data_IF_203566624015
#
_entry.id   IF_203566624015
#
_cell.length_a   1.000
_cell.length_b   1.000
_cell.length_c   1.000
_cell.angle_alpha   90.00
_cell.angle_beta   90.00
_cell.angle_gamma   90.00
#
_symmetry.space_group_name_H-M   'P 1'
#
loop_
_entity.id
_entity.type
_entity.pdbx_description
1 polymer ?
#
# COMPACT_ATOMS: atom_id res chain seq x y z
N UNK A 1 5.34 -29.60 -28.05
CA UNK A 1 4.21 -28.82 -26.33
C UNK A 1 3.99 -31.03 -26.35
N UNK A 2 3.69 -31.44 -24.90
CA UNK A 2 2.96 -32.76 -24.89
C UNK A 2 1.65 -33.10 -24.87
N UNK A 3 1.23 -31.81 -25.16
CA UNK A 3 -0.26 -32.20 -25.44
C UNK A 3 -0.88 -32.60 -26.86
N UNK A 4 0.02 -32.95 -27.90
CA UNK A 4 -0.18 -34.13 -28.93
C UNK A 4 -1.92 -33.19 -30.16
N UNK A 5 -2.17 -31.77 -29.75
CA UNK A 5 -3.12 -30.93 -30.21
C UNK A 5 -4.35 -31.44 -29.58
N UNK A 6 -4.78 -31.82 -28.48
CA UNK A 6 -5.95 -32.25 -27.70
C UNK A 6 -5.88 -31.04 -27.05
N UNK A 7 -7.47 -30.76 -26.53
CA UNK A 7 -7.98 -29.62 -25.94
C UNK A 7 -7.20 -30.09 -24.21
N UNK A 8 -6.54 -28.52 -23.79
CA UNK A 8 -6.36 -29.01 -21.99
C UNK A 8 -8.23 -29.11 -21.57
N UNK A 9 -7.33 -30.34 -20.16
CA UNK A 9 -8.69 -30.19 -19.39
C UNK A 9 -8.81 -28.71 -18.28
N UNK A 10 -9.49 -28.11 -18.17
CA UNK A 10 -9.85 -26.82 -17.54
C UNK A 10 -9.47 -27.38 -16.11
N UNK A 11 -8.28 -27.13 -15.54
CA UNK A 11 -7.87 -26.47 -14.34
C UNK A 11 -9.36 -26.74 -13.20
N UNK A 12 -8.70 -28.07 -12.13
CA UNK A 12 -9.66 -27.32 -11.45
C UNK A 12 -8.88 -26.33 -10.47
N UNK A 13 -10.52 -25.48 -10.01
CA UNK A 13 -9.81 -24.54 -9.07
C UNK A 13 -10.36 -24.81 -7.61
N UNK A 14 -8.53 -25.00 -6.92
CA UNK A 14 -8.82 -24.89 -5.65
C UNK A 14 -8.86 -24.06 -4.97
N UNK A 15 -10.85 -23.93 -4.06
CA UNK A 15 -10.77 -22.73 -3.24
C UNK A 15 -10.42 -22.92 -2.10
N UNK A 16 -9.38 -21.71 -1.21
CA UNK A 16 -9.00 -21.72 -0.45
C UNK A 16 -9.49 -22.04 0.53
N UNK A 17 -9.04 -23.31 1.20
CA UNK A 17 -9.88 -23.67 2.80
C UNK A 17 -10.38 -22.18 3.66
N UNK A 18 -11.98 -22.83 3.37
CA UNK A 18 -12.66 -21.83 4.72
C UNK A 18 -12.14 -20.69 5.75
N UNK A 19 -11.37 -22.36 6.30
CA UNK A 19 -10.31 -21.19 7.80
C UNK A 19 -9.75 -19.93 7.51
N UNK A 20 -9.29 -20.13 6.10
CA UNK A 20 -8.26 -18.66 5.69
C UNK A 20 -9.27 -17.49 5.14
N UNK A 21 -10.13 -18.04 4.58
CA UNK A 21 -11.71 -16.72 4.27
C UNK A 21 -12.02 -16.16 5.65
N UNK A 22 -12.59 -16.94 6.25
CA UNK A 22 -13.30 -16.59 7.73
C UNK A 22 -12.08 -15.51 8.62
N UNK A 23 -11.19 -16.29 8.91
CA UNK A 23 -9.98 -15.56 9.67
C UNK A 23 -9.56 -13.89 9.03
N UNK A 24 -9.21 -14.15 7.31
CA UNK A 24 -9.48 -12.59 6.92
C UNK A 24 -10.26 -12.18 7.59
N UNK A 25 -11.90 -12.31 6.90
CA UNK A 25 -12.75 -11.15 7.24
C UNK A 25 -12.93 -11.17 8.51
N UNK A 26 -12.64 -12.01 9.54
CA UNK A 26 -12.69 -11.71 10.93
C UNK A 26 -11.59 -10.42 11.24
N UNK A 27 -10.83 -10.87 10.40
CA UNK A 27 -8.96 -9.91 10.67
C UNK A 27 -9.93 -8.21 10.31
N UNK A 28 -10.53 -8.27 9.25
CA UNK A 28 -10.44 -6.96 8.39
C UNK A 28 -11.41 -6.08 9.50
N UNK A 29 -12.71 -7.58 9.84
CA UNK A 29 -13.71 -6.35 10.80
C UNK A 29 -13.21 -5.64 12.10
N UNK A 30 -12.27 -6.70 12.96
CA UNK A 30 -11.41 -6.33 13.86
C UNK A 30 -10.54 -5.25 13.51
N UNK A 31 -9.74 -4.54 12.64
CA UNK A 31 -8.86 -3.34 12.25
C UNK A 31 -9.92 -2.29 11.85
N UNK A 32 -11.81 -3.03 11.21
CA UNK A 32 -12.38 -1.70 11.26
C UNK A 32 -12.54 -1.29 12.65
N UNK A 33 -13.42 -1.93 13.08
CA UNK A 33 -13.66 -1.88 14.59
C UNK A 33 -12.79 -1.18 15.62
N UNK A 34 -11.53 -1.48 15.96
CA UNK A 34 -10.49 -0.80 16.50
C UNK A 34 -10.31 0.70 15.39
N UNK A 35 -10.11 0.68 14.34
CA UNK A 35 -10.08 2.26 13.85
C UNK A 35 -11.23 3.21 13.71
N UNK A 36 -12.37 2.76 14.12
CA UNK A 36 -13.89 3.59 14.82
C UNK A 36 -13.72 4.03 16.00
N UNK A 37 -13.16 3.03 16.46
CA UNK A 37 -13.18 3.28 18.45
C UNK A 37 -12.04 3.99 18.45
N UNK A 38 -10.84 4.29 17.63
CA UNK A 38 -9.66 5.31 17.75
C UNK A 38 -10.22 6.62 17.07
N UNK A 39 -10.96 6.47 15.88
CA UNK A 39 -11.81 7.64 15.48
C UNK A 39 -12.29 8.35 16.58
N UNK A 40 -13.38 7.94 17.51
CA UNK A 40 -14.44 8.00 18.30
C UNK A 40 -13.92 8.93 19.55
N UNK A 41 -12.76 8.22 19.72
CA UNK A 41 -11.86 9.04 21.19
C UNK A 41 -10.60 9.95 20.77
N UNK A 42 -10.40 10.10 19.05
CA UNK A 42 -9.48 10.88 18.65
C UNK A 42 -10.45 12.58 18.48
N UNK A 43 -11.82 12.17 17.54
CA UNK A 43 -12.99 13.29 17.79
C UNK A 43 -13.34 13.40 18.49
N UNK A 44 -13.20 13.38 19.81
CA UNK A 44 -13.60 13.98 21.17
C UNK A 44 -12.26 14.40 21.81
N UNK A 45 -11.44 13.89 22.24
CA UNK A 45 -10.06 14.22 23.00
C UNK A 45 -8.62 14.20 21.88
N UNK A 46 -8.57 13.87 20.99
CA UNK A 46 -7.24 14.20 19.92
C UNK A 46 -6.97 15.88 19.93
N UNK A 47 -5.87 15.73 18.84
CA UNK A 47 -5.22 17.33 18.61
C UNK A 47 -6.54 17.44 17.46
N UNK A 48 -7.14 18.66 17.87
CA UNK A 48 -8.09 19.39 16.39
C UNK A 48 -7.54 19.39 14.97
N UNK A 49 -5.96 19.54 15.01
CA UNK A 49 -5.42 19.22 13.92
C UNK A 49 -5.42 18.57 12.86
N UNK A 50 -6.25 17.49 13.21
CA UNK A 50 -6.05 16.26 12.73
C UNK A 50 -7.59 15.83 12.48
N UNK A 51 -8.26 16.15 13.44
CA UNK A 51 -10.13 15.80 13.57
C UNK A 51 -10.93 16.97 13.08
N UNK A 52 -10.46 18.26 12.86
CA UNK A 52 -11.11 19.18 12.86
C UNK A 52 -11.92 19.47 10.83
N UNK A 53 -11.21 18.31 10.15
CA UNK A 53 -11.54 18.80 8.71
C UNK A 53 -12.36 17.24 8.57
N UNK A 54 -12.32 16.36 9.69
CA UNK A 54 -13.75 15.12 9.63
C UNK A 54 -14.72 15.49 10.14
N UNK A 55 -14.83 16.99 10.72
CA UNK A 55 -16.18 17.14 11.22
C UNK A 55 -16.86 18.89 10.41
N UNK A 56 -18.09 18.53 10.74
CA UNK A 56 -18.59 19.97 10.10
C UNK A 56 -18.16 20.94 10.86
N UNK A 57 -17.50 22.12 10.16
CA UNK A 57 -17.38 22.95 10.93
C UNK A 57 -17.59 24.37 9.86
N UNK A 58 -18.20 25.07 10.64
CA UNK A 58 -19.09 26.81 10.54
C UNK A 58 -19.84 26.62 9.31
N UNK A 59 -21.32 25.70 9.68
CA UNK A 59 -21.62 25.14 8.43
C UNK A 59 -21.42 24.48 7.18
N UNK A 60 -19.78 23.96 7.06
CA UNK A 60 -19.27 23.38 6.13
C UNK A 60 -19.03 21.81 6.20
N UNK A 61 -19.79 21.16 5.52
CA UNK A 61 -19.16 19.81 4.97
C UNK A 61 -17.81 19.51 5.60
N UNK A 62 -17.27 18.52 5.62
CA UNK A 62 -16.16 18.19 5.11
C UNK A 62 -15.67 17.45 4.29
N UNK A 63 -14.42 18.33 4.08
CA UNK A 63 -13.89 17.78 2.34
C UNK A 63 -13.83 16.71 1.90
N UNK A 64 -13.67 15.69 3.13
CA UNK A 64 -14.08 14.28 2.24
C UNK A 64 -15.07 13.60 3.27
N UNK A 65 -15.43 12.43 2.66
CA UNK A 65 -16.34 11.54 3.29
C UNK A 65 -15.48 10.58 4.56
N UNK A 66 -16.31 10.62 5.99
CA UNK A 66 -15.73 10.27 6.79
C UNK A 66 -15.38 8.35 6.50
N UNK A 67 -16.02 7.85 5.82
CA UNK A 67 -15.94 6.43 5.25
C UNK A 67 -14.72 6.58 4.18
N UNK A 68 -14.98 7.16 2.85
CA UNK A 68 -13.79 7.32 2.20
C UNK A 68 -12.33 7.68 2.79
N UNK A 69 -12.20 8.63 3.27
CA UNK A 69 -10.67 8.58 4.17
C UNK A 69 -10.64 8.31 5.09
N UNK A 70 -11.39 7.16 5.84
CA UNK A 70 -11.29 6.33 7.01
C UNK A 70 -10.38 5.00 6.53
N UNK A 71 -10.17 4.70 5.56
CA UNK A 71 -9.27 3.68 4.67
C UNK A 71 -7.95 4.04 4.60
N UNK A 72 -7.76 5.13 4.24
CA UNK A 72 -6.46 6.18 3.96
C UNK A 72 -5.88 6.44 5.63
N UNK A 73 -6.60 6.40 6.53
CA UNK A 73 -6.41 7.23 7.97
C UNK A 73 -5.87 6.24 8.82
N UNK A 74 -6.75 5.04 8.32
CA UNK A 74 -6.68 3.72 9.67
C UNK A 74 -5.71 2.64 8.98
N UNK A 75 -6.16 2.36 8.23
CA UNK A 75 -5.44 0.85 7.40
C UNK A 75 -4.24 1.42 6.52
N UNK A 76 -4.31 2.23 5.59
CA UNK A 76 -3.36 2.45 4.81
C UNK A 76 -2.10 2.82 5.52
N UNK A 77 -1.69 4.28 5.95
CA UNK A 77 -1.05 4.65 6.81
C UNK A 77 -0.15 4.22 7.29
N UNK A 78 -0.58 3.02 8.06
CA UNK A 78 0.37 2.00 8.78
C UNK A 78 0.56 1.05 7.49
N UNK A 79 0.87 0.90 6.49
CA UNK A 79 0.99 0.03 5.79
C UNK A 79 1.92 0.84 4.83
N UNK A 80 2.33 2.03 4.73
CA UNK A 80 3.10 2.79 3.94
C UNK A 80 4.58 2.76 4.31
N UNK A 81 5.07 2.69 5.34
CA UNK A 81 6.40 1.71 5.45
C UNK A 81 6.64 0.66 4.81
N UNK A 82 5.69 0.20 4.36
CA UNK A 82 6.61 -0.73 3.58
C UNK A 82 6.11 -0.58 1.77
N UNK A 83 4.82 0.14 2.02
CA UNK A 83 4.04 -0.07 1.01
C UNK A 83 4.13 1.18 -0.24
N UNK A 84 4.78 2.62 0.29
CA UNK A 84 4.79 3.50 -0.41
C UNK A 84 6.52 4.36 -0.30
N UNK A 85 7.29 3.27 0.27
CA UNK A 85 8.60 3.67 -0.02
C UNK A 85 9.09 4.32 -1.36
N UNK A 86 9.42 5.66 -1.41
CA UNK A 86 9.69 6.45 -2.74
C UNK A 86 11.12 5.83 -3.55
N UNK A 87 10.94 5.49 -4.81
CA UNK A 87 11.79 5.01 -5.46
C UNK A 87 12.69 6.01 -6.59
N UNK A 88 13.58 5.99 -6.67
CA UNK A 88 14.95 6.84 -7.36
C UNK A 88 14.99 6.13 -8.84
N UNK A 89 15.43 6.91 -9.99
CA UNK A 89 16.46 6.05 -11.44
C UNK A 89 15.64 5.66 -12.13
N UNK A 90 16.01 4.24 -12.43
CA UNK A 90 15.30 3.73 -13.60
C UNK A 90 15.23 2.38 -12.72
N UNK A 91 13.82 2.22 -13.09
CA UNK A 91 13.81 0.66 -12.09
C UNK A 91 13.97 -0.53 -13.07
N UNK A 92 15.00 -1.29 -13.16
CA UNK A 92 15.95 -2.04 -13.72
C UNK A 92 15.83 -3.42 -12.27
N UNK A 93 17.15 -4.40 -12.70
CA UNK A 93 17.38 -5.13 -11.95
C UNK A 93 17.19 -4.97 -10.55
N UNK A 94 17.80 -3.84 -10.21
CA UNK A 94 18.03 -3.16 -8.56
C UNK A 94 17.09 -1.58 -8.72
N UNK A 95 16.48 -1.42 -7.40
CA UNK A 95 16.47 -0.20 -7.24
C UNK A 95 16.19 0.28 -6.14
N UNK A 96 16.66 1.49 -6.12
CA UNK A 96 17.09 2.56 -5.10
C UNK A 96 15.90 3.46 -4.10
N UNK A 97 16.07 2.91 -3.20
CA UNK A 97 15.01 3.33 -2.14
C UNK A 97 15.38 4.60 -1.50
N UNK A 98 15.02 5.76 -1.55
CA UNK A 98 14.80 6.91 -0.74
C UNK A 98 14.78 6.61 0.68
N UNK A 99 15.95 6.93 1.84
CA UNK A 99 15.67 6.19 2.88
C UNK A 99 14.91 7.24 3.78
N UNK A 100 13.83 7.49 4.27
CA UNK A 100 13.07 7.88 5.06
C UNK A 100 12.57 7.28 6.32
N UNK A 101 12.27 8.40 7.55
CA UNK A 101 11.74 7.96 8.51
C UNK A 101 10.74 8.83 9.37
N UNK A 102 9.57 7.78 10.19
CA UNK A 102 8.63 8.87 10.55
C UNK A 102 8.52 8.36 12.45
N UNK A 103 8.20 9.25 12.85
CA UNK A 103 7.95 9.69 13.93
C UNK A 103 6.97 9.62 14.92
N UNK A 104 5.41 9.51 13.63
CA UNK A 104 4.44 9.82 14.02
C UNK A 104 3.32 8.73 13.36
N UNK A 105 3.43 7.74 13.49
CA UNK A 105 2.76 6.68 12.45
C UNK A 105 2.47 7.47 10.63
N UNK A 106 3.61 7.45 10.25
CA UNK A 106 3.13 7.70 8.59
C UNK A 106 2.86 8.74 8.12
N UNK A 107 2.41 9.67 9.16
CA UNK A 107 1.44 11.20 8.70
C UNK A 107 2.83 11.97 8.57
N UNK A 108 3.99 11.93 8.64
CA UNK A 108 4.87 12.53 8.16
C UNK A 108 6.35 11.79 7.79
N UNK A 109 7.13 12.22 6.66
CA UNK A 109 8.21 11.90 6.62
C UNK A 109 8.98 12.66 6.87
N UNK A 110 10.78 11.87 7.37
CA UNK A 110 11.88 12.99 7.23
C UNK A 110 12.90 11.91 6.63
N UNK A 111 13.48 12.81 5.48
CA UNK A 111 14.00 11.97 4.52
C UNK A 111 15.76 11.89 4.92
N UNK A 112 16.53 10.98 5.05
CA UNK A 112 17.95 11.04 5.60
C UNK A 112 18.74 11.14 4.86
N UNK A 113 18.13 11.65 3.70
CA UNK A 113 19.26 12.04 2.83
C UNK A 113 20.09 10.42 1.91
N UNK A 114 20.38 9.18 2.68
CA UNK A 114 20.70 8.05 2.06
C UNK A 114 19.91 7.59 1.36
N UNK A 115 20.30 6.06 0.72
CA UNK A 115 19.88 5.44 -0.48
C UNK A 115 19.50 3.79 -0.21
N UNK A 116 19.05 3.08 -0.57
CA UNK A 116 19.39 1.82 -0.05
C UNK A 116 19.18 1.32 -1.24
N UNK A 117 20.05 0.98 -1.90
CA UNK A 117 19.94 -0.60 -3.29
C UNK A 117 19.20 -1.50 -2.55
N UNK A 118 18.18 -1.89 -3.64
CA UNK A 118 17.29 -3.18 -3.04
C UNK A 118 17.30 -4.25 -4.45
N UNK A 119 16.81 -5.27 -4.80
CA UNK A 119 16.50 -6.24 -5.44
C UNK A 119 14.99 -6.01 -6.04
N UNK A 120 14.95 -6.08 -7.15
CA UNK A 120 14.09 -5.30 -7.99
C UNK A 120 12.83 -6.59 -8.01
N UNK A 121 11.98 -7.07 -7.31
CA UNK A 121 11.23 -8.29 -7.40
C UNK A 121 9.74 -7.68 -7.64
N UNK A 122 9.45 -6.46 -7.50
CA UNK A 122 8.14 -6.33 -7.88
C UNK A 122 7.76 -5.96 -9.76
N UNK A 123 8.35 -5.46 -10.44
CA UNK A 123 8.75 -5.57 -11.89
C UNK A 123 9.11 -6.53 -12.57
N UNK A 124 8.59 -6.70 -13.37
CA UNK A 124 9.08 -7.57 -14.93
C UNK A 124 9.78 -7.07 -15.64
N UNK A 125 10.25 -5.90 -15.27
CA UNK A 125 11.67 -5.22 -16.43
C UNK A 125 12.96 -6.12 -15.91
N UNK A 126 12.93 -7.69 -16.31
CA UNK A 126 14.34 -8.62 -16.54
C UNK A 126 14.98 -8.11 -17.69
N UNK A 127 13.92 -8.05 -18.74
CA UNK A 127 14.22 -7.76 -20.05
C UNK A 127 15.35 -6.29 -20.38
N UNK A 128 14.85 -5.84 -19.53
CA UNK A 128 15.82 -4.31 -19.67
C UNK A 128 15.38 -3.32 -20.58
N UNK A 129 13.98 -3.22 -20.38
CA UNK A 129 13.48 -2.53 -21.52
C UNK A 129 13.37 -0.70 -21.03
N UNK A 130 13.39 -0.97 -19.48
CA UNK A 130 13.22 -0.08 -19.10
C UNK A 130 14.37 1.12 -19.03
N UNK A 131 15.72 0.17 -19.02
CA UNK A 131 17.04 0.79 -18.87
C UNK A 131 17.59 1.86 -20.24
N UNK A 132 18.32 2.87 -19.80
CA UNK A 132 18.52 3.86 -20.85
C UNK A 132 19.75 3.16 -21.80
N UNK A 133 20.39 2.39 -21.23
CA UNK A 133 21.82 1.95 -21.75
C UNK A 133 21.49 -0.02 -21.84
N UNK A 134 22.38 -0.61 -22.73
CA UNK A 134 22.39 -1.86 -22.89
C UNK A 134 21.47 -2.38 -23.49
N UNK A 135 21.83 -4.00 -24.09
CA UNK A 135 20.74 -4.57 -25.51
C UNK A 135 19.33 -4.10 -26.15
N UNK A 136 18.74 -3.54 -25.10
CA UNK A 136 17.71 -3.23 -25.65
C UNK A 136 17.59 -2.33 -26.01
N UNK A 137 18.60 -1.37 -25.15
CA UNK A 137 18.20 0.12 -25.44
C UNK A 137 19.71 0.93 -26.99
N UNK A 138 20.00 -0.12 -27.02
CA UNK A 138 21.54 0.02 -27.82
C UNK A 138 21.04 -0.78 -29.36
N UNK A 139 19.98 -1.41 -29.35
CA UNK A 139 19.53 -2.18 -30.55
C UNK A 139 19.03 -1.32 -31.90
#
# INVERSE_FOLDING_TARGET
>A
SKSHGMPLEPPIEDEPPYYFLLTTYVSYLLLILVGHICDFFGKRFGDKKHYDSLKVQNGFAPLNDDFDSFYTRRLKMRLDDCFARPTIGVPGRFITLMDRKSNDNNRSYQYTGTYTETLNMSSYNYLGFAQSEGPCADA
#
